data_IF_741556390548
#
_entry.id   IF_741556390548
#
_cell.length_a   1.000
_cell.length_b   1.000
_cell.length_c   1.000
_cell.angle_alpha   90.00
_cell.angle_beta   90.00
_cell.angle_gamma   90.00
#
_symmetry.space_group_name_H-M   'P 1'
#
loop_
_entity.id
_entity.type
_entity.pdbx_description
1 polymer ?
#
# COMPACT_ATOMS: atom_id res chain seq x y z
N UNK A 1 3.45 -5.80 -5.57
CA UNK A 1 4.36 -6.48 -4.30
C UNK A 1 2.90 -7.46 -3.74
N UNK A 2 3.40 -8.47 -2.54
CA UNK A 2 1.84 -9.35 -2.23
C UNK A 2 1.91 -9.13 -0.63
N UNK A 3 1.31 -8.94 0.21
CA UNK A 3 1.62 -9.06 1.35
C UNK A 3 0.03 -9.20 2.63
N UNK A 4 0.25 -9.36 4.05
CA UNK A 4 -0.95 -9.40 4.93
C UNK A 4 -0.53 -8.50 6.17
N UNK A 5 -2.35 -8.48 6.66
CA UNK A 5 -2.24 -7.50 7.67
C UNK A 5 -1.33 -7.55 9.01
N UNK A 6 -1.47 -8.62 8.97
CA UNK A 6 -0.76 -8.81 10.42
C UNK A 6 0.27 -9.35 9.89
N UNK A 7 1.39 -9.09 9.27
CA UNK A 7 2.80 -8.93 8.54
C UNK A 7 3.21 -7.54 9.00
N UNK A 8 2.30 -6.64 8.80
CA UNK A 8 2.10 -5.15 9.04
C UNK A 8 2.60 -4.98 10.43
N UNK A 9 2.29 -5.98 12.12
CA UNK A 9 2.24 -6.15 13.30
C UNK A 9 3.49 -6.53 13.47
N UNK A 10 4.63 -6.99 12.72
CA UNK A 10 5.78 -7.09 13.14
C UNK A 10 6.81 -6.24 12.68
N UNK A 11 7.70 -6.14 13.62
CA UNK A 11 8.62 -5.07 13.59
C UNK A 11 9.61 -4.98 12.06
N UNK A 12 9.47 -3.62 11.56
CA UNK A 12 10.47 -3.74 10.38
C UNK A 12 9.53 -4.09 9.14
N UNK A 13 8.43 -5.01 8.80
CA UNK A 13 8.06 -5.43 8.25
C UNK A 13 7.36 -4.48 7.32
N UNK A 14 6.74 -3.24 8.22
CA UNK A 14 6.12 -1.76 8.21
C UNK A 14 7.48 -1.19 7.02
N UNK A 15 8.58 -0.82 7.63
CA UNK A 15 9.02 -0.03 7.28
C UNK A 15 9.82 -0.79 5.24
N UNK A 16 10.00 -2.14 5.51
CA UNK A 16 10.28 -2.91 3.96
C UNK A 16 9.18 -2.63 3.48
N UNK A 17 7.86 -2.69 3.91
CA UNK A 17 6.48 -2.04 3.20
C UNK A 17 6.98 -0.80 2.36
N UNK A 18 6.87 0.01 3.35
CA UNK A 18 7.02 1.51 2.82
C UNK A 18 8.01 1.55 1.51
N UNK A 19 9.83 1.17 1.70
CA UNK A 19 10.59 1.17 0.83
C UNK A 19 9.78 0.46 -0.66
N UNK A 20 9.38 -0.58 -0.97
CA UNK A 20 8.66 -1.45 -1.59
C UNK A 20 7.32 -1.00 -2.09
N UNK A 21 6.66 0.14 -1.66
CA UNK A 21 5.55 0.64 -2.11
C UNK A 21 6.02 2.15 -2.47
N UNK A 22 7.68 3.05 -2.17
CA UNK A 22 8.28 4.16 -2.93
C UNK A 22 9.03 3.61 -3.96
N UNK A 23 8.97 2.23 -4.12
CA UNK A 23 9.80 1.58 -5.52
C UNK A 23 9.09 1.24 -6.38
N UNK A 24 7.77 1.23 -5.95
CA UNK A 24 6.30 0.99 -7.04
C UNK A 24 5.72 2.33 -7.46
N UNK A 25 6.65 3.68 -7.29
CA UNK A 25 6.25 4.63 -7.70
C UNK A 25 7.43 5.55 -7.22
N UNK A 26 8.34 5.74 -7.88
CA UNK A 26 9.08 6.09 -7.59
C UNK A 26 9.27 8.17 -8.24
N UNK A 27 8.33 8.40 -8.87
CA UNK A 27 8.61 9.51 -9.28
C UNK A 27 6.75 10.35 -8.68
N UNK A 28 6.66 9.88 -7.55
CA UNK A 28 5.61 10.31 -6.72
C UNK A 28 5.84 11.90 -6.02
N UNK A 29 5.18 13.16 -6.15
CA UNK A 29 5.92 14.17 -5.76
C UNK A 29 5.92 14.88 -4.43
N UNK A 30 5.42 13.70 -3.42
CA UNK A 30 5.76 14.14 -2.09
C UNK A 30 6.72 13.04 -1.40
N UNK A 31 7.71 12.37 -2.29
CA UNK A 31 8.63 11.87 -2.31
C UNK A 31 8.10 10.01 -1.46
N UNK A 32 9.09 9.48 -0.66
CA UNK A 32 9.22 7.58 -0.56
C UNK A 32 7.64 7.77 0.89
N UNK A 33 7.01 6.73 0.31
CA UNK A 33 6.18 6.98 1.31
C UNK A 33 6.31 6.82 2.51
N UNK A 34 6.31 6.86 3.98
CA UNK A 34 6.60 7.18 5.23
C UNK A 34 5.68 6.08 5.76
N UNK A 35 5.85 5.63 7.09
CA UNK A 35 4.81 4.27 7.79
C UNK A 35 3.89 5.11 8.35
N UNK A 36 3.54 6.21 8.61
CA UNK A 36 2.53 7.03 8.82
C UNK A 36 1.69 7.02 7.86
N UNK A 37 1.96 7.19 5.98
CA UNK A 37 1.49 7.37 5.37
C UNK A 37 0.76 6.46 5.07
N UNK A 38 1.70 5.28 5.12
CA UNK A 38 1.38 3.66 4.32
C UNK A 38 0.05 3.26 5.85
N UNK A 39 0.33 3.51 6.52
CA UNK A 39 -0.65 3.46 7.84
C UNK A 39 -2.22 4.06 7.37
N UNK A 40 -2.25 4.78 6.99
CA UNK A 40 -3.79 5.58 7.16
C UNK A 40 -4.15 5.09 5.40
N UNK A 41 -3.38 4.75 4.43
CA UNK A 41 -3.44 4.39 3.51
C UNK A 41 -4.00 2.86 3.36
N UNK A 42 -3.61 2.18 4.23
CA UNK A 42 -4.21 0.49 4.32
C UNK A 42 -5.26 0.78 5.53
N UNK A 43 -5.50 1.74 6.42
CA UNK A 43 -6.70 2.26 6.88
C UNK A 43 -7.67 2.39 6.32
N UNK A 44 -7.90 3.29 5.27
CA UNK A 44 -8.85 3.98 4.33
C UNK A 44 -8.93 2.90 3.49
N UNK A 45 -8.29 2.02 2.99
CA UNK A 45 -7.92 0.96 1.91
C UNK A 45 -8.96 -0.09 2.95
N UNK A 46 -9.05 -0.65 4.07
CA UNK A 46 -9.92 -1.62 4.88
C UNK A 46 -11.94 -1.01 5.30
N UNK A 47 -11.92 0.88 4.99
CA UNK A 47 -12.71 1.06 5.68
C UNK A 47 -13.67 1.39 4.27
N UNK A 48 -12.47 1.12 2.71
CA UNK A 48 -13.42 1.19 1.37
C UNK A 48 -13.65 -0.62 0.77
N UNK A 49 -12.83 -1.57 1.41
CA UNK A 49 -13.09 -2.87 1.14
C UNK A 49 -13.37 -3.24 2.45
N UNK A 50 -14.27 -4.74 2.88
CA UNK A 50 -14.36 -5.32 3.84
C UNK A 50 -13.75 -6.37 3.65
N UNK A 51 -11.98 -5.84 3.82
CA UNK A 51 -11.11 -7.38 4.01
C UNK A 51 -10.82 -7.56 5.26
N UNK A 52 -10.46 -9.16 4.91
CA UNK A 52 -10.39 -9.71 6.45
C UNK A 52 -9.03 -9.35 6.80
N UNK A 53 -8.30 -10.14 8.02
CA UNK A 53 -6.64 -9.13 8.55
C UNK A 53 -5.81 -10.45 7.76
N UNK A 54 -6.09 -11.48 7.31
CA UNK A 54 -5.47 -12.57 6.90
C UNK A 54 -5.37 -13.36 5.47
N UNK A 55 -6.25 -11.78 4.54
CA UNK A 55 -6.03 -12.11 3.27
C UNK A 55 -5.14 -11.39 3.08
N UNK A 56 -4.55 -12.33 1.77
CA UNK A 56 -3.63 -11.61 0.93
C UNK A 56 -4.09 -10.36 0.34
N UNK A 57 -3.53 -9.15 0.22
CA UNK A 57 -3.34 -7.91 -0.32
C UNK A 57 -2.26 -7.84 -0.98
N UNK A 58 -2.82 -7.15 -2.59
CA UNK A 58 -1.57 -7.08 -3.46
C UNK A 58 -1.27 -5.61 -3.66
N UNK A 59 -0.75 -4.50 -3.89
CA UNK A 59 -0.04 -3.42 -4.02
C UNK A 59 0.27 -3.54 -5.18
N UNK A 60 -0.31 -1.92 -5.99
CA UNK A 60 -0.10 -1.68 -7.53
C UNK A 60 0.19 -0.27 -7.98
N UNK A 61 0.62 0.06 -8.35
CA UNK A 61 1.06 1.86 -8.62
C UNK A 61 -0.25 1.64 -9.59
N UNK A 62 -0.85 3.38 -9.47
CA UNK A 62 -1.92 3.75 -9.96
C UNK A 62 -1.50 4.80 -10.44
N UNK A 63 -1.73 5.76 -11.78
CA UNK A 63 -1.40 6.88 -12.34
C UNK A 63 -3.14 7.28 -12.64
N UNK A 64 -3.27 8.47 -12.55
CA UNK A 64 -4.67 9.24 -12.91
C UNK A 64 -4.20 9.59 -14.33
N UNK A 65 -5.56 9.48 -15.27
CA UNK A 65 -5.17 10.08 -16.60
C UNK A 65 -4.59 11.03 -16.90
N UNK A 66 -4.94 12.29 -16.14
CA UNK A 66 -4.20 13.52 -16.06
C UNK A 66 -2.53 13.97 -15.60
N UNK A 67 -2.85 12.56 -15.44
CA UNK A 67 -0.87 12.18 -14.88
C UNK A 67 -0.37 12.98 -13.42
N UNK A 68 -1.74 14.12 -12.72
CA UNK A 68 -1.75 14.37 -11.79
C UNK A 68 -1.38 14.13 -10.38
N UNK A 69 -1.74 13.03 -10.52
CA UNK A 69 -1.82 11.88 -9.07
C UNK A 69 -1.17 9.95 -9.15
N UNK A 70 0.10 9.97 -8.43
CA UNK A 70 0.53 8.78 -8.64
C UNK A 70 0.19 8.34 -7.12
N UNK A 71 0.26 7.10 -6.97
CA UNK A 71 -0.45 6.81 -6.07
C UNK A 71 -0.17 4.87 -5.96
N UNK A 72 0.10 4.31 -5.35
CA UNK A 72 -0.68 3.02 -4.71
C UNK A 72 -2.19 2.88 -4.51
N UNK A 73 -2.45 1.65 -5.11
CA UNK A 73 -3.74 0.47 -5.15
C UNK A 73 -3.75 -0.67 -4.44
N UNK A 74 -4.72 -1.06 -3.73
CA UNK A 74 -5.03 -2.27 -2.87
C UNK A 74 -5.76 -3.16 -3.41
N UNK A 75 -5.73 -4.03 -3.99
CA UNK A 75 -6.73 -5.15 -3.96
C UNK A 75 -6.39 -6.45 -3.24
N UNK A 76 -7.77 -7.10 -3.34
CA UNK A 76 -7.58 -8.53 -2.76
C UNK A 76 -7.03 -9.70 -4.09
N UNK A 77 -5.84 -10.41 -3.05
CA UNK A 77 -5.76 -11.37 -4.74
C UNK A 77 -6.35 -12.30 -4.24
N UNK A 78 -7.65 -12.72 -5.24
CA UNK A 78 -8.41 -13.60 -5.27
C UNK A 78 -7.63 -15.12 -5.65
N UNK A 79 -7.97 -15.67 -4.77
CA UNK A 79 -7.51 -17.45 -5.01
C UNK A 79 -8.00 -17.68 -6.21
#
# INVERSE_FOLDING_TARGET
MVFTLQQLEVPGRLRALCQELSALVPDRLEGPWSEEEVRELIHGWRMMAFCQEDEPVQAHPFHSTDGMFRTVVFRPVQA
#
